data_IF_462221548702
#
_entry.id   IF_462221548702
#
_cell.length_a   1.000
_cell.length_b   1.000
_cell.length_c   1.000
_cell.angle_alpha   90.00
_cell.angle_beta   90.00
_cell.angle_gamma   90.00
#
_symmetry.space_group_name_H-M   'P 1'
#
loop_
_entity.id
_entity.type
_entity.pdbx_description
1 polymer ?
#
# COMPACT_ATOMS: atom_id res chain seq x y z
N UNK A 1 15.03 -7.23 -50.63
CA UNK A 1 14.70 -5.64 -50.70
C UNK A 1 13.49 -5.50 -49.79
N UNK A 2 13.74 -5.74 -48.06
CA UNK A 2 14.04 -4.42 -47.17
C UNK A 2 13.08 -3.26 -47.55
N UNK A 3 12.01 -3.40 -46.70
CA UNK A 3 11.63 -2.09 -45.91
C UNK A 3 11.01 -2.34 -44.66
N UNK A 4 11.68 -2.10 -43.82
CA UNK A 4 11.64 -1.33 -42.28
C UNK A 4 10.58 -0.58 -42.14
N UNK A 5 9.61 -0.54 -41.13
CA UNK A 5 9.47 0.77 -40.42
C UNK A 5 8.36 0.46 -39.27
N UNK A 6 9.32 0.42 -37.71
CA UNK A 6 8.95 0.61 -36.35
C UNK A 6 8.27 1.89 -36.03
N UNK A 7 7.41 2.38 -35.31
CA UNK A 7 6.92 3.56 -35.61
C UNK A 7 7.69 4.28 -33.69
N UNK A 8 7.90 4.97 -33.76
CA UNK A 8 8.71 5.71 -33.00
C UNK A 8 7.55 6.68 -31.90
N UNK A 9 7.27 6.94 -30.56
CA UNK A 9 7.28 8.17 -29.69
C UNK A 9 6.78 7.25 -28.50
N UNK A 10 7.68 7.98 -27.04
CA UNK A 10 8.68 9.32 -26.97
C UNK A 10 8.49 8.82 -25.82
N UNK A 11 9.91 8.41 -24.86
CA UNK A 11 10.27 8.80 -23.41
C UNK A 11 10.69 10.01 -23.12
N UNK A 12 9.73 10.68 -22.27
CA UNK A 12 10.29 11.81 -21.57
C UNK A 12 11.42 11.64 -20.96
N UNK A 13 12.34 11.96 -21.34
CA UNK A 13 13.68 12.36 -20.35
C UNK A 13 13.71 13.63 -19.20
N UNK A 14 13.27 13.34 -17.75
CA UNK A 14 13.67 14.13 -17.02
C UNK A 14 14.94 14.09 -16.59
N UNK A 15 16.15 15.19 -16.96
CA UNK A 15 16.86 15.65 -16.42
C UNK A 15 17.36 15.80 -15.14
N UNK A 16 17.78 15.19 -14.42
CA UNK A 16 18.71 16.21 -13.07
C UNK A 16 19.77 16.34 -13.40
N UNK A 17 20.28 17.89 -12.77
CA UNK A 17 21.21 18.39 -12.79
C UNK A 17 21.99 18.37 -11.46
N UNK A 18 23.23 17.66 -11.52
CA UNK A 18 23.95 17.80 -10.28
C UNK A 18 25.03 18.67 -10.69
N UNK A 19 25.34 19.70 -10.41
CA UNK A 19 26.99 20.30 -10.36
C UNK A 19 27.74 19.32 -9.39
N UNK A 20 28.77 18.90 -10.03
CA UNK A 20 29.69 18.16 -9.65
C UNK A 20 30.62 17.66 -10.56
N UNK A 21 31.95 18.01 -10.41
CA UNK A 21 32.59 17.39 -11.67
C UNK A 21 33.27 15.93 -11.66
N UNK A 22 33.35 15.63 -13.08
CA UNK A 22 34.42 14.64 -13.72
C UNK A 22 34.65 13.42 -13.31
N UNK A 23 33.84 12.28 -13.78
CA UNK A 23 34.26 11.25 -14.59
C UNK A 23 32.91 10.25 -14.97
N UNK A 24 32.78 10.30 -16.86
CA UNK A 24 31.59 10.16 -17.54
C UNK A 24 32.05 8.75 -18.30
N UNK A 25 31.48 7.70 -16.91
CA UNK A 25 30.81 6.76 -17.26
C UNK A 25 29.21 7.04 -17.11
N UNK A 26 28.42 6.42 -18.08
CA UNK A 26 27.08 6.84 -18.52
C UNK A 26 26.35 5.38 -17.71
N UNK A 27 26.50 5.67 -16.25
CA UNK A 27 25.70 4.78 -15.86
C UNK A 27 23.96 5.36 -15.22
N UNK A 28 23.23 5.18 -15.88
CA UNK A 28 22.37 5.18 -16.25
C UNK A 28 21.32 4.38 -15.10
N UNK A 29 21.56 4.47 -13.63
CA UNK A 29 20.60 3.77 -12.62
C UNK A 29 19.29 3.91 -13.69
N UNK A 30 18.55 2.85 -13.95
CA UNK A 30 17.17 2.25 -14.32
C UNK A 30 16.56 2.01 -12.64
N UNK A 31 15.57 3.12 -12.17
CA UNK A 31 14.75 2.66 -11.41
C UNK A 31 13.83 1.65 -11.75
N UNK A 32 13.75 0.11 -10.93
CA UNK A 32 12.60 -0.61 -11.02
C UNK A 32 11.04 0.32 -10.62
N UNK A 33 10.51 -0.08 -11.96
CA UNK A 33 8.77 0.20 -11.48
C UNK A 33 8.16 -1.13 -11.42
N UNK A 34 7.50 -0.77 -10.37
CA UNK A 34 6.31 -2.01 -10.25
C UNK A 34 5.23 -1.61 -10.62
N UNK A 35 4.48 -2.81 -11.02
CA UNK A 35 3.03 -2.01 -11.58
C UNK A 35 1.78 -3.68 -11.25
N UNK A 36 0.55 -3.37 -11.19
CA UNK A 36 -0.25 -4.53 -10.39
C UNK A 36 0.42 -5.95 -11.05
N UNK A 37 0.93 -6.05 -11.77
CA UNK A 37 1.35 -7.85 -12.93
C UNK A 37 2.27 -8.17 -11.94
N UNK A 38 3.18 -7.37 -11.34
CA UNK A 38 4.51 -7.84 -10.35
C UNK A 38 3.68 -7.88 -8.76
N UNK A 39 2.82 -7.87 -8.80
CA UNK A 39 1.88 -7.35 -7.25
C UNK A 39 0.70 -8.71 -6.98
N UNK A 40 1.11 -9.87 -6.33
CA UNK A 40 0.38 -11.57 -6.35
C UNK A 40 -0.58 -11.31 -4.95
N UNK A 41 -2.03 -10.57 -4.64
CA UNK A 41 -2.43 -11.00 -3.40
C UNK A 41 -2.43 -12.44 -3.09
N UNK A 42 -2.40 -13.66 -3.73
CA UNK A 42 -2.38 -14.67 -2.95
C UNK A 42 -1.27 -14.59 -1.90
N UNK A 43 -0.48 -14.54 -1.35
CA UNK A 43 0.76 -14.24 -0.04
C UNK A 43 -0.10 -13.71 0.37
N UNK A 44 -1.75 -12.59 0.46
CA UNK A 44 -2.14 -12.01 1.40
C UNK A 44 -3.24 -12.72 1.84
N UNK A 45 -4.02 -13.23 1.26
CA UNK A 45 -5.20 -14.12 1.21
C UNK A 45 -5.21 -15.45 2.28
N UNK A 46 -6.25 -15.10 3.42
CA UNK A 46 -6.26 -15.90 4.25
C UNK A 46 -5.49 -15.58 5.60
N UNK A 47 -4.26 -14.75 5.80
CA UNK A 47 -3.82 -13.81 6.73
C UNK A 47 -4.70 -13.16 6.80
N UNK A 48 -5.04 -12.74 8.51
CA UNK A 48 -5.54 -11.74 9.07
C UNK A 48 -4.58 -10.73 9.28
N UNK A 49 -5.02 -9.01 8.75
CA UNK A 49 -4.02 -8.26 9.05
C UNK A 49 -5.10 -6.77 9.58
N UNK A 50 -4.00 -6.63 10.22
CA UNK A 50 -4.41 -5.93 11.75
C UNK A 50 -3.91 -4.12 11.39
N UNK A 51 -4.66 -3.50 11.33
CA UNK A 51 -4.77 -1.88 11.11
C UNK A 51 -4.78 -1.29 12.46
N UNK A 52 -3.61 -0.92 12.77
CA UNK A 52 -3.43 -0.17 14.25
C UNK A 52 -3.19 1.46 13.90
N UNK A 53 -5.02 1.64 14.17
CA UNK A 53 -5.01 3.14 13.84
C UNK A 53 -6.01 3.65 12.93
N UNK A 54 -6.50 4.16 12.98
CA UNK A 54 -8.01 4.69 11.77
C UNK A 54 -7.89 6.06 11.34
N UNK A 55 -6.55 6.78 11.15
CA UNK A 55 -6.36 8.15 11.10
C UNK A 55 -6.71 8.12 8.78
N UNK A 56 -6.17 9.27 8.37
CA UNK A 56 -6.15 9.53 7.23
C UNK A 56 -5.60 8.30 6.29
N UNK A 57 -4.32 7.86 6.70
CA UNK A 57 -3.67 6.70 5.62
C UNK A 57 -4.48 5.41 6.31
N UNK A 58 -4.22 5.46 7.45
CA UNK A 58 -5.66 4.09 7.70
C UNK A 58 -6.54 3.82 7.60
N UNK A 59 -7.38 4.85 7.41
CA UNK A 59 -8.66 4.50 6.97
C UNK A 59 -8.71 4.33 5.02
N UNK A 60 -7.86 4.91 4.63
CA UNK A 60 -7.77 4.83 2.91
C UNK A 60 -7.02 3.27 2.63
N UNK A 61 -6.14 2.99 3.09
CA UNK A 61 -5.67 1.55 3.12
C UNK A 61 -6.39 0.56 3.65
N UNK A 62 -6.78 0.55 4.70
CA UNK A 62 -7.68 -0.48 5.32
C UNK A 62 -9.13 -1.13 4.47
N UNK A 63 -10.16 0.01 3.77
CA UNK A 63 -10.81 0.20 2.55
C UNK A 63 -10.10 -0.15 1.57
N UNK A 64 -9.20 -0.01 0.99
CA UNK A 64 -8.69 -0.68 -0.08
C UNK A 64 -8.03 -2.16 0.25
N UNK A 65 -7.83 -2.43 1.01
CA UNK A 65 -7.65 -3.76 1.57
C UNK A 65 -8.78 -4.91 1.92
N UNK A 66 -9.81 -4.39 2.32
CA UNK A 66 -11.13 -4.51 2.48
C UNK A 66 -11.45 -5.00 1.25
N UNK A 67 -11.77 -3.66 -0.09
CA UNK A 67 -12.33 -3.81 -1.13
C UNK A 67 -11.48 -5.32 -2.06
N UNK A 68 -10.23 -5.39 -1.52
CA UNK A 68 -9.66 -6.22 -2.51
C UNK A 68 -9.30 -7.73 -1.85
N UNK A 69 -10.80 -7.87 -0.93
CA UNK A 69 -11.49 -8.80 -0.37
C UNK A 69 -10.41 -9.51 0.60
N UNK A 70 -9.93 -9.21 1.46
CA UNK A 70 -8.68 -9.49 2.37
C UNK A 70 -9.04 -9.38 3.55
N UNK A 71 -8.66 -10.39 4.29
CA UNK A 71 -9.56 -10.46 6.12
C UNK A 71 -8.73 -8.81 6.82
N UNK A 72 -9.56 -8.02 7.14
CA UNK A 72 -8.74 -6.83 7.70
C UNK A 72 -9.71 -6.26 9.05
N UNK A 73 -8.85 -6.00 10.45
CA UNK A 73 -9.49 -6.16 11.35
C UNK A 73 -8.93 -4.70 11.45
N UNK A 74 -9.49 -3.46 12.25
CA UNK A 74 -9.45 -2.14 12.68
C UNK A 74 -9.06 -2.09 14.40
N UNK A 75 -7.92 -2.03 14.67
CA UNK A 75 -7.94 -1.56 16.24
C UNK A 75 -7.08 -0.23 16.56
N UNK A 76 -8.20 0.24 16.97
CA UNK A 76 -8.15 2.08 17.30
C UNK A 76 -8.94 1.89 19.11
N UNK A 77 -8.24 2.91 19.48
CA UNK A 77 -8.56 3.65 21.01
C UNK A 77 -10.26 3.95 20.66
N UNK A 78 -11.03 3.19 21.73
CA UNK A 78 -12.26 3.67 21.71
C UNK A 78 -13.02 4.81 21.99
N UNK A 79 -13.83 5.30 21.57
CA UNK A 79 -14.47 6.86 21.88
C UNK A 79 -13.70 7.99 20.52
N UNK A 80 -12.52 7.59 20.18
CA UNK A 80 -11.93 8.38 19.48
C UNK A 80 -12.25 8.84 18.31
N UNK A 81 -12.03 9.89 17.59
CA UNK A 81 -12.51 9.93 16.36
C UNK A 81 -12.51 8.94 15.17
N UNK A 82 -11.02 8.09 15.26
CA UNK A 82 -11.07 7.08 14.49
C UNK A 82 -11.90 5.84 14.75
N UNK A 83 -12.41 5.70 16.16
CA UNK A 83 -13.30 4.55 16.13
C UNK A 83 -14.84 5.09 15.50
N UNK A 84 -15.44 6.06 15.65
CA UNK A 84 -16.59 6.38 15.27
C UNK A 84 -16.53 6.74 13.72
N UNK A 85 -15.37 6.75 13.39
CA UNK A 85 -15.19 6.79 11.80
C UNK A 85 -15.21 5.63 11.55
N UNK A 86 -14.51 4.72 12.04
CA UNK A 86 -14.48 3.07 11.91
C UNK A 86 -15.86 2.51 11.52
N UNK A 87 -16.54 2.94 12.99
CA UNK A 87 -18.24 2.12 12.58
C UNK A 87 -18.88 2.98 11.61
N UNK A 88 -18.95 4.20 11.08
CA UNK A 88 -19.57 4.97 10.02
C UNK A 88 -18.89 4.20 8.46
N UNK A 89 -17.92 3.59 8.32
CA UNK A 89 -17.40 2.74 7.53
C UNK A 89 -17.81 1.67 7.40
N UNK A 90 -18.24 0.96 8.63
CA UNK A 90 -18.69 -0.36 8.40
C UNK A 90 -18.32 -1.10 9.25
N UNK A 91 -17.35 -0.57 9.85
CA UNK A 91 -16.09 -1.61 10.53
C UNK A 91 -17.21 -1.96 12.10
N UNK A 92 -17.50 -3.12 12.88
CA UNK A 92 -18.38 -3.63 13.52
C UNK A 92 -17.35 -3.99 14.90
N UNK A 93 -17.87 -3.48 15.87
CA UNK A 93 -17.18 -4.14 17.41
C UNK A 93 -17.28 -5.73 17.35
N UNK A 94 -16.77 -6.17 17.56
CA UNK A 94 -16.44 -8.01 18.20
C UNK A 94 -16.28 -8.57 16.66
N UNK A 95 -16.34 -7.73 15.59
CA UNK A 95 -16.55 -8.77 14.71
C UNK A 95 -14.91 -8.20 13.58
N UNK A 96 -14.91 -6.88 13.54
CA UNK A 96 -13.94 -6.55 12.75
C UNK A 96 -13.04 -5.19 13.16
N UNK A 97 -14.05 -4.71 14.06
CA UNK A 97 -13.34 -3.26 15.05
C UNK A 97 -13.18 -3.81 16.57
N UNK A 98 -12.06 -3.71 17.40
CA UNK A 98 -11.46 -3.38 18.50
C UNK A 98 -10.68 -2.27 19.39
N UNK A 99 -10.92 -2.55 20.40
CA UNK A 99 -10.03 -1.43 21.12
C UNK A 99 -9.13 -1.92 22.03
N UNK A 100 -8.80 -3.34 22.18
CA UNK A 100 -7.37 -3.99 22.26
C UNK A 100 -7.12 -4.24 21.45
N UNK A 101 -5.96 -3.40 21.37
CA UNK A 101 -4.70 -3.93 19.96
C UNK A 101 -3.89 -4.59 20.34
N UNK A 102 -4.16 -5.12 21.66
CA UNK A 102 -2.86 -6.17 22.23
C UNK A 102 -3.49 -7.79 21.71
N UNK A 103 -5.04 -7.59 21.82
CA UNK A 103 -5.58 -9.18 21.88
C UNK A 103 -5.86 -8.87 20.20
N UNK A 104 -5.82 -7.84 19.36
CA UNK A 104 -5.94 -7.96 17.88
C UNK A 104 -4.36 -8.34 17.61
N UNK A 105 -3.49 -7.52 18.04
CA UNK A 105 -1.98 -7.89 17.20
C UNK A 105 -1.67 -9.31 17.37
N UNK A 106 -2.22 -9.80 18.99
CA UNK A 106 -1.66 -11.60 19.03
C UNK A 106 -2.23 -12.24 17.83
N UNK A 107 -3.59 -11.97 17.07
CA UNK A 107 -3.77 -12.98 16.39
C UNK A 107 -3.64 -12.66 14.88
N UNK A 108 -2.45 -11.86 14.58
CA UNK A 108 -2.50 -10.90 13.67
C UNK A 108 -1.21 -11.42 12.60
N UNK A 109 -1.12 -12.31 11.69
CA UNK A 109 -0.36 -12.28 10.57
C UNK A 109 0.12 -11.25 9.96
N UNK A 110 -0.19 -10.21 10.17
CA UNK A 110 0.29 -8.93 9.50
C UNK A 110 -0.40 -7.29 10.24
N UNK A 111 0.77 -7.07 10.80
CA UNK A 111 0.08 -5.65 11.64
C UNK A 111 0.77 -4.49 10.94
N UNK A 112 -0.08 -3.43 10.46
CA UNK A 112 0.28 -2.49 9.65
C UNK A 112 -0.04 -1.20 10.90
N UNK A 113 0.99 -0.09 11.31
CA UNK A 113 0.89 0.82 12.21
C UNK A 113 0.82 1.96 11.19
N UNK A 114 -0.38 3.12 11.50
CA UNK A 114 -0.70 3.82 10.97
C UNK A 114 -1.14 5.29 11.80
#
# INVERSE_FOLDING_TARGET
>A
MSETKEKSNTKTSTSLSSNGGKETGDTTIKAKVYHDEDADLKWLKGKRIVVVGYGSQGHGQALNLRESKLDVHIAVREGGRGWSLAQKHGWVQGENLSSDIAAEIREADWIHIL
#
